data_IF_360663259863
#
_entry.id   IF_360663259863
#
_cell.length_a   1.000
_cell.length_b   1.000
_cell.length_c   1.000
_cell.angle_alpha   90.00
_cell.angle_beta   90.00
_cell.angle_gamma   90.00
#
_symmetry.space_group_name_H-M   'P 1'
#
loop_
_entity.id
_entity.type
_entity.pdbx_description
1 polymer ?
#
# COMPACT_ATOMS: atom_id res chain seq x y z
N UNK A 1 16.51 -9.18 -26.03
CA UNK A 1 15.87 -9.13 -24.88
C UNK A 1 15.60 -10.09 -24.73
N UNK A 2 16.45 -11.21 -23.34
CA UNK A 2 15.40 -12.46 -22.77
C UNK A 2 14.40 -11.78 -22.01
N UNK A 3 13.02 -11.63 -22.16
CA UNK A 3 11.84 -11.96 -21.36
C UNK A 3 12.08 -12.82 -20.26
N UNK A 4 12.80 -12.66 -19.19
CA UNK A 4 12.73 -13.96 -18.12
C UNK A 4 10.98 -14.00 -17.58
N UNK A 5 10.84 -15.03 -17.71
CA UNK A 5 9.52 -15.86 -17.42
C UNK A 5 9.36 -15.68 -16.34
N UNK A 6 8.95 -14.63 -15.16
CA UNK A 6 8.90 -14.32 -13.88
C UNK A 6 8.51 -15.42 -13.46
N UNK A 7 8.89 -16.99 -12.38
CA UNK A 7 7.95 -17.66 -12.24
C UNK A 7 7.11 -17.52 -11.04
N UNK A 8 5.66 -17.46 -11.43
CA UNK A 8 4.89 -17.24 -10.27
C UNK A 8 4.48 -17.75 -8.61
N UNK A 9 5.87 -18.60 -8.53
CA UNK A 9 5.84 -18.66 -6.83
C UNK A 9 7.04 -17.64 -6.44
N UNK A 10 7.69 -16.92 -7.70
CA UNK A 10 9.17 -15.77 -6.41
C UNK A 10 7.66 -14.97 -6.17
N UNK A 11 8.85 -14.12 -5.10
CA UNK A 11 7.78 -13.36 -3.89
C UNK A 11 7.92 -11.68 -5.13
N UNK A 12 8.02 -11.92 -5.82
CA UNK A 12 8.18 -10.48 -6.91
C UNK A 12 6.38 -11.11 -7.02
N UNK A 13 6.71 -11.74 -7.93
CA UNK A 13 5.08 -12.20 -9.01
C UNK A 13 4.11 -12.55 -7.33
N UNK A 14 4.41 -13.22 -6.46
CA UNK A 14 3.33 -13.19 -5.62
C UNK A 14 2.79 -11.74 -5.06
N UNK A 15 3.20 -11.17 -4.64
CA UNK A 15 3.17 -9.57 -4.07
C UNK A 15 2.40 -8.83 -5.46
N UNK A 16 2.35 -8.76 -7.13
CA UNK A 16 1.98 -8.93 -8.02
C UNK A 16 0.32 -9.22 -7.71
N UNK A 17 0.39 -9.91 -7.27
CA UNK A 17 -1.07 -10.54 -7.25
C UNK A 17 -1.83 -11.22 -5.60
N UNK A 18 -1.21 -9.93 -4.64
CA UNK A 18 -1.80 -9.35 -3.16
C UNK A 18 -3.14 -9.20 -3.57
N UNK A 19 -4.30 -9.54 -2.99
CA UNK A 19 -5.51 -9.48 -2.44
C UNK A 19 -5.58 -8.77 -1.26
N UNK A 20 -5.36 -6.98 -1.53
CA UNK A 20 -5.57 -6.34 -0.25
C UNK A 20 -6.64 -6.34 -0.18
N UNK A 21 -7.92 -6.31 -0.16
CA UNK A 21 -9.17 -6.25 0.01
C UNK A 21 -9.86 -7.83 0.99
N UNK A 22 -8.95 -8.42 1.11
CA UNK A 22 -8.97 -9.88 1.67
C UNK A 22 -8.15 -9.37 3.34
N UNK A 23 -8.51 -10.40 4.08
CA UNK A 23 -7.85 -10.46 5.48
C UNK A 23 -6.25 -10.67 5.47
N UNK A 24 -5.60 -9.93 6.16
CA UNK A 24 -4.16 -10.35 6.49
C UNK A 24 -3.84 -10.60 7.77
N UNK A 25 -2.66 -11.41 7.90
CA UNK A 25 -2.09 -11.55 9.40
C UNK A 25 -0.62 -11.69 9.58
N UNK A 26 -0.03 -11.40 10.49
CA UNK A 26 1.43 -11.44 10.94
C UNK A 26 1.43 -12.27 11.65
N UNK A 27 2.36 -13.43 12.01
CA UNK A 27 2.93 -14.43 12.82
C UNK A 27 4.32 -14.42 13.20
N UNK A 28 4.85 -15.01 14.39
CA UNK A 28 5.51 -15.55 14.61
C UNK A 28 5.66 -16.94 15.33
N UNK A 29 6.36 -18.35 14.41
CA UNK A 29 6.37 -19.54 14.73
C UNK A 29 6.77 -19.39 16.47
N UNK A 30 6.71 -19.54 17.45
CA UNK A 30 7.25 -20.03 18.70
C UNK A 30 8.51 -20.81 18.93
N UNK A 31 9.74 -20.01 19.74
CA UNK A 31 11.33 -20.74 19.76
C UNK A 31 10.68 -22.22 20.34
N UNK A 32 9.49 -22.15 20.85
CA UNK A 32 9.09 -23.56 21.76
C UNK A 32 8.14 -24.21 20.56
N UNK A 33 8.14 -25.82 20.70
CA UNK A 33 7.04 -26.37 19.43
C UNK A 33 5.58 -26.79 20.12
N UNK A 34 5.47 -25.90 21.78
CA UNK A 34 4.04 -26.31 22.37
C UNK A 34 3.29 -25.24 22.97
N UNK A 35 4.37 -23.74 22.19
CA UNK A 35 3.26 -22.84 22.37
C UNK A 35 2.49 -22.09 20.89
N UNK A 36 1.23 -21.66 20.92
CA UNK A 36 0.59 -21.22 19.96
C UNK A 36 1.45 -20.14 19.29
N UNK A 37 1.30 -19.72 17.64
CA UNK A 37 2.47 -18.84 16.98
C UNK A 37 1.03 -17.07 18.18
N UNK A 38 1.82 -16.31 17.96
CA UNK A 38 1.14 -15.21 18.33
C UNK A 38 1.27 -14.55 16.55
N UNK A 39 0.01 -14.19 16.80
CA UNK A 39 -0.61 -14.15 15.83
C UNK A 39 -1.24 -12.32 15.79
N UNK A 40 -0.65 -10.87 14.87
CA UNK A 40 -1.64 -10.27 14.89
C UNK A 40 -2.36 -10.38 13.57
N UNK A 41 -3.55 -10.16 13.55
CA UNK A 41 -4.59 -10.19 12.69
C UNK A 41 -4.39 -8.52 12.11
N UNK A 42 -4.29 -8.01 11.05
CA UNK A 42 -4.26 -6.58 10.23
C UNK A 42 -5.49 -6.16 10.21
N UNK A 43 -5.72 -5.15 10.48
CA UNK A 43 -6.80 -4.07 10.40
C UNK A 43 -6.31 -4.01 8.87
N UNK A 44 -7.78 -4.53 8.20
CA UNK A 44 -8.09 -4.22 6.55
C UNK A 44 -7.55 -3.24 6.37
N UNK A 45 -7.55 -1.72 6.64
CA UNK A 45 -6.75 -0.46 5.99
C UNK A 45 -5.48 -0.41 5.77
N UNK A 46 -4.70 -1.55 6.80
CA UNK A 46 -3.25 -1.64 7.12
C UNK A 46 -3.00 -2.70 5.57
N UNK A 47 -4.33 -3.32 5.14
CA UNK A 47 -3.42 -4.35 4.09
C UNK A 47 -2.52 -3.64 2.94
N UNK A 48 -2.63 -2.94 2.69
CA UNK A 48 -2.55 -1.60 1.11
C UNK A 48 -0.58 -1.30 1.76
N UNK A 49 -0.55 -1.49 2.92
CA UNK A 49 0.76 -0.54 4.01
C UNK A 49 1.54 -2.03 3.96
N UNK A 50 1.08 -3.44 4.23
CA UNK A 50 1.92 -4.08 4.74
C UNK A 50 2.28 -4.51 2.86
N UNK A 51 1.72 -4.40 2.09
CA UNK A 51 2.15 -4.88 0.54
C UNK A 51 3.26 -4.04 0.01
N UNK A 52 2.76 -2.33 0.72
CA UNK A 52 4.16 -1.77 0.19
C UNK A 52 5.46 -2.11 0.92
N UNK A 53 5.36 -2.00 2.45
CA UNK A 53 6.43 -2.52 3.20
C UNK A 53 7.37 -3.96 2.80
N UNK A 54 6.03 -5.25 2.10
CA UNK A 54 6.75 -6.33 1.32
C UNK A 54 7.61 -6.02 0.12
N UNK A 55 6.97 -5.18 -0.79
CA UNK A 55 7.43 -4.73 -2.07
C UNK A 55 8.58 -3.92 -2.20
N UNK A 56 8.83 -3.35 -0.87
CA UNK A 56 9.95 -2.59 -0.52
C UNK A 56 11.34 -3.17 -0.14
N UNK A 57 11.05 -4.25 0.67
CA UNK A 57 12.10 -5.69 1.08
C UNK A 57 11.86 -7.10 -0.01
N UNK A 58 11.44 -6.96 -1.17
CA UNK A 58 11.11 -8.08 -1.64
C UNK A 58 12.43 -8.91 -2.08
N UNK A 59 13.78 -8.20 -2.30
CA UNK A 59 15.23 -9.00 -2.13
C UNK A 59 15.19 -9.39 -0.53
N UNK A 60 14.53 -9.73 0.05
CA UNK A 60 14.91 -9.81 1.32
C UNK A 60 13.94 -10.60 2.19
N UNK A 61 12.61 -10.71 1.22
CA UNK A 61 11.63 -11.85 1.39
C UNK A 61 12.09 -13.28 1.24
N UNK A 62 11.50 -14.66 1.92
CA UNK A 62 11.38 -16.03 1.66
C UNK A 62 10.06 -16.16 1.42
N UNK A 63 9.90 -17.53 0.27
CA UNK A 63 8.64 -18.10 1.11
C UNK A 63 8.64 -18.98 1.74
N UNK A 64 8.05 -19.12 2.54
CA UNK A 64 7.87 -20.01 3.24
C UNK A 64 6.77 -21.51 2.63
N UNK A 65 5.57 -21.16 2.97
CA UNK A 65 4.28 -22.10 2.22
C UNK A 65 3.79 -21.33 1.02
N UNK A 66 2.82 -22.10 0.32
CA UNK A 66 2.11 -21.22 -0.58
C UNK A 66 1.16 -22.30 -0.14
N UNK A 67 0.00 -22.08 0.56
CA UNK A 67 -1.23 -22.57 0.79
C UNK A 67 -2.70 -22.40 -0.31
N UNK A 68 -3.64 -23.19 -0.80
CA UNK A 68 -4.59 -23.38 -1.18
C UNK A 68 -5.56 -23.98 -0.35
N UNK A 69 -6.39 -23.18 -0.06
CA UNK A 69 -7.70 -23.34 0.57
C UNK A 69 -9.38 -24.10 0.04
N UNK A 70 -9.99 -24.72 0.97
CA UNK A 70 -11.11 -25.41 0.42
C UNK A 70 -11.77 -24.72 -0.75
N UNK A 71 -12.07 -23.41 -0.48
CA UNK A 71 -12.74 -22.36 -1.48
C UNK A 71 -11.61 -21.99 -2.45
N UNK A 72 -11.10 -22.67 -2.89
CA UNK A 72 -10.04 -22.15 -3.55
C UNK A 72 -9.07 -20.90 -3.46
N UNK A 73 -9.06 -20.27 -2.48
CA UNK A 73 -8.35 -18.98 -2.31
C UNK A 73 -6.82 -19.78 -1.97
N UNK A 74 -5.61 -18.38 -2.41
CA UNK A 74 -4.20 -18.94 -2.51
C UNK A 74 -4.02 -17.90 -1.19
N UNK A 75 -2.73 -18.50 -0.76
CA UNK A 75 -2.14 -17.93 0.32
C UNK A 75 -0.84 -17.42 0.55
N UNK A 76 0.04 -17.15 -0.11
CA UNK A 76 1.72 -16.96 0.34
C UNK A 76 1.34 -16.87 1.62
N UNK A 77 2.91 -17.40 2.35
CA UNK A 77 3.13 -17.17 3.76
C UNK A 77 4.68 -16.84 3.34
N UNK A 78 5.22 -15.23 3.99
CA UNK A 78 6.14 -14.86 3.14
C UNK A 78 6.83 -14.41 4.67
N UNK A 79 8.64 -15.11 4.92
CA UNK A 79 8.68 -14.37 5.57
C UNK A 79 9.80 -13.25 5.88
N UNK A 80 10.25 -12.66 6.65
CA UNK A 80 11.11 -11.62 6.50
C UNK A 80 11.71 -11.32 7.97
N UNK A 81 12.80 -10.91 8.27
CA UNK A 81 13.95 -10.02 9.18
C UNK A 81 12.74 -8.93 9.78
N UNK A 82 12.85 -9.45 11.03
CA UNK A 82 11.78 -8.51 11.57
C UNK A 82 12.27 -7.41 12.18
N UNK A 83 13.40 -6.97 12.19
CA UNK A 83 14.18 -5.54 12.66
C UNK A 83 14.28 -4.69 10.91
N UNK A 84 14.67 -5.45 9.99
CA UNK A 84 14.74 -4.99 8.84
C UNK A 84 13.66 -4.54 8.63
N UNK A 85 12.26 -5.24 8.89
CA UNK A 85 10.66 -4.95 8.33
C UNK A 85 10.30 -3.75 9.32
N UNK A 86 10.79 -3.45 10.57
CA UNK A 86 10.56 -2.53 11.47
C UNK A 86 11.37 -1.29 10.83
N UNK A 87 12.58 -1.08 10.47
CA UNK A 87 13.61 -0.14 9.89
C UNK A 87 12.95 0.21 8.77
N UNK A 88 12.58 -0.54 7.69
CA UNK A 88 12.01 -0.04 6.42
C UNK A 88 10.49 0.38 6.69
N UNK A 89 9.61 0.11 7.35
CA UNK A 89 8.65 0.56 8.00
C UNK A 89 8.64 2.10 8.62
N UNK A 90 9.40 2.38 9.28
CA UNK A 90 10.08 3.71 9.77
C UNK A 90 10.05 4.62 8.65
N UNK A 91 11.04 3.61 7.33
CA UNK A 91 11.49 4.96 6.47
C UNK A 91 10.25 5.11 5.78
N UNK A 92 9.21 4.47 5.46
CA UNK A 92 8.26 4.84 4.57
C UNK A 92 7.24 5.89 5.59
N UNK A 93 6.93 5.76 6.80
CA UNK A 93 6.30 6.72 7.78
C UNK A 93 6.98 8.10 7.04
N UNK A 94 8.24 8.27 7.59
CA UNK A 94 8.92 9.51 7.16
C UNK A 94 8.45 9.44 6.12
N UNK A 95 9.07 8.57 4.95
CA UNK A 95 8.87 9.74 3.86
C UNK A 95 7.38 10.12 3.51
N UNK A 96 6.24 9.55 3.79
CA UNK A 96 4.63 9.62 3.86
C UNK A 96 4.02 8.87 3.34
N UNK A 97 4.84 7.83 3.21
CA UNK A 97 4.57 6.64 1.64
C UNK A 97 3.48 5.71 2.78
N UNK A 98 2.47 6.14 3.04
CA UNK A 98 1.29 5.38 3.65
C UNK A 98 0.24 5.02 2.96
N UNK A 99 -0.64 4.09 3.46
CA UNK A 99 -1.91 4.17 2.77
C UNK A 99 -2.94 4.08 3.94
N UNK A 100 -2.69 3.60 5.30
CA UNK A 100 -3.72 3.79 6.24
C UNK A 100 -3.33 4.93 7.14
N UNK A 101 -2.24 5.98 6.79
CA UNK A 101 -1.76 6.95 7.77
C UNK A 101 -1.04 6.50 8.57
N UNK A 102 -0.03 7.60 9.02
CA UNK A 102 0.98 6.91 10.34
C UNK A 102 0.47 6.41 11.67
N UNK A 103 -0.82 7.09 12.31
CA UNK A 103 -1.27 6.57 13.27
C UNK A 103 -1.53 5.28 14.04
N UNK A 104 -2.08 4.79 12.39
CA UNK A 104 -2.60 2.95 12.15
C UNK A 104 -1.32 2.24 12.03
N UNK A 105 0.13 2.65 11.21
CA UNK A 105 0.97 2.40 11.01
C UNK A 105 2.07 1.88 12.31
N UNK A 106 1.41 3.02 13.32
CA UNK A 106 2.59 2.73 14.28
C UNK A 106 1.87 1.58 15.37
N UNK A 107 0.91 1.33 15.13
CA UNK A 107 0.55 -0.18 15.69
C UNK A 107 0.88 -0.90 15.36
N UNK A 108 1.12 -1.70 14.09
CA UNK A 108 2.20 -2.63 12.95
C UNK A 108 3.64 -2.25 13.65
N UNK A 109 4.08 -0.96 13.18
CA UNK A 109 5.60 -0.91 13.95
C UNK A 109 5.58 -1.21 15.35
N UNK A 110 5.09 -0.85 16.55
CA UNK A 110 4.85 -1.37 17.97
C UNK A 110 5.00 -2.49 17.97
N UNK A 111 4.53 -3.09 17.50
CA UNK A 111 3.80 -4.86 17.11
C UNK A 111 5.61 -5.50 16.49
N UNK A 112 5.99 -5.16 15.56
CA UNK A 112 7.22 -6.09 15.02
C UNK A 112 8.34 -5.22 16.00
N UNK A 113 8.54 -3.79 16.67
CA UNK A 113 9.59 -3.84 17.69
C UNK A 113 9.66 -4.96 18.77
N UNK A 114 8.45 -5.17 19.28
CA UNK A 114 8.21 -6.19 20.17
C UNK A 114 9.07 -7.37 20.16
N UNK A 115 8.48 -7.71 18.65
CA UNK A 115 8.35 -9.29 18.35
C UNK A 115 9.57 -9.42 18.13
N UNK A 116 10.69 -8.54 17.32
CA UNK A 116 12.09 -8.37 17.25
C UNK A 116 12.96 -8.71 18.27
N UNK A 117 12.18 -8.75 19.99
CA UNK A 117 13.34 -9.30 20.54
C UNK A 117 13.06 -10.47 20.76
N UNK A 118 12.41 -11.39 20.48
CA UNK A 118 11.87 -12.39 20.82
C UNK A 118 12.24 -13.37 19.41
N UNK A 119 12.02 -13.14 18.08
CA UNK A 119 12.54 -13.88 17.13
C UNK A 119 13.38 -12.83 16.22
N UNK A 120 14.01 -13.71 15.30
CA UNK A 120 14.85 -12.72 13.81
C UNK A 120 13.83 -12.42 12.67
N UNK A 121 12.61 -13.54 12.87
CA UNK A 121 11.91 -13.57 11.52
C UNK A 121 9.93 -13.66 11.80
N UNK A 122 9.74 -12.91 11.45
CA UNK A 122 8.11 -12.52 11.15
C UNK A 122 7.88 -12.62 9.76
N UNK A 123 6.56 -13.83 9.84
CA UNK A 123 5.68 -14.48 8.51
C UNK A 123 4.68 -13.76 8.65
N UNK A 124 4.59 -13.10 7.14
CA UNK A 124 2.86 -12.46 6.75
C UNK A 124 2.22 -13.76 5.39
N UNK A 125 0.94 -13.50 5.91
CA UNK A 125 -0.01 -14.55 5.11
C UNK A 125 -0.35 -13.64 4.32
N UNK A 126 -0.63 -13.68 3.17
CA UNK A 126 -0.44 -12.61 2.40
C UNK A 126 -1.49 -13.82 1.03
N UNK A 127 -2.79 -13.14 1.31
CA UNK A 127 -3.96 -13.83 -0.25
C UNK A 127 -3.90 -13.03 -1.12
N UNK A 128 -4.07 -13.83 -2.18
CA UNK A 128 -3.71 -14.05 -3.38
C UNK A 128 -4.79 -13.84 -4.18
N UNK A 129 -5.14 -12.84 -5.11
CA UNK A 129 -6.03 -12.65 -6.15
C UNK A 129 -5.48 -14.00 -7.58
N UNK A 130 -7.46 -14.03 -8.05
CA UNK A 130 -7.92 -15.16 -8.42
C UNK A 130 -7.70 -14.79 -10.06
N UNK A 131 -7.81 -13.19 -10.16
CA UNK A 131 -7.64 -12.40 -11.61
C UNK A 131 -6.14 -12.26 -12.03
N UNK A 132 -5.80 -12.92 -11.48
CA UNK A 132 -3.97 -13.00 -12.15
C UNK A 132 -2.97 -11.91 -10.98
N UNK A 133 -2.25 -11.04 -12.10
CA UNK A 133 -1.42 -9.89 -11.54
C UNK A 133 -2.03 -8.64 -11.51
N UNK A 134 -2.19 -7.81 -10.08
CA UNK A 134 -3.01 -6.41 -10.06
C UNK A 134 -2.02 -5.27 -11.34
N UNK A 135 -2.93 -4.69 -11.84
CA UNK A 135 -2.69 -3.33 -12.41
C UNK A 135 -2.85 -2.31 -11.48
N UNK A 136 -2.00 -1.39 -11.27
CA UNK A 136 -2.28 -0.20 -10.76
C UNK A 136 -2.25 1.04 -11.64
N UNK A 137 -3.10 2.26 -11.27
CA UNK A 137 -2.65 3.39 -11.98
C UNK A 137 -2.89 3.84 -11.24
N UNK A 138 -1.97 5.41 -11.70
CA UNK A 138 -2.39 6.81 -10.64
C UNK A 138 -3.34 7.61 -11.78
N UNK A 139 -4.36 7.82 -11.52
CA UNK A 139 -5.52 9.04 -12.51
C UNK A 139 -5.14 10.36 -11.66
N UNK A 140 -4.62 11.37 -12.13
CA UNK A 140 -4.80 12.68 -11.59
C UNK A 140 -5.45 13.49 -12.73
N UNK A 141 -6.21 14.58 -12.31
CA UNK A 141 -6.78 15.43 -12.63
C UNK A 141 -5.80 16.93 -12.44
N UNK A 142 -5.59 17.66 -13.58
CA UNK A 142 -5.26 19.03 -13.46
C UNK A 142 -6.18 20.34 -13.00
N UNK A 143 -5.90 21.35 -12.67
CA UNK A 143 -6.88 22.44 -12.67
C UNK A 143 -7.43 22.86 -14.30
N UNK A 144 -7.09 22.51 -15.35
CA UNK A 144 -7.70 22.22 -15.98
C UNK A 144 -9.13 21.78 -16.30
N UNK A 145 -9.18 21.04 -15.66
CA UNK A 145 -10.34 19.58 -15.87
C UNK A 145 -9.81 18.35 -16.24
N UNK A 146 -8.41 18.39 -17.07
CA UNK A 146 -8.22 17.22 -17.93
C UNK A 146 -7.45 16.14 -16.79
N UNK A 147 -8.12 14.86 -17.23
CA UNK A 147 -7.82 14.00 -16.74
C UNK A 147 -6.71 13.14 -17.42
N UNK A 148 -5.20 12.49 -16.61
CA UNK A 148 -4.33 11.80 -17.16
C UNK A 148 -4.13 10.62 -16.27
N UNK A 149 -3.87 9.60 -16.81
CA UNK A 149 -3.55 8.12 -16.25
C UNK A 149 -2.37 8.00 -16.53
N UNK A 150 -1.57 7.23 -15.39
CA UNK A 150 -0.22 6.93 -15.62
C UNK A 150 -0.59 4.99 -14.97
N UNK A 151 0.20 4.06 -15.96
CA UNK A 151 0.20 3.21 -15.87
C UNK A 151 1.18 2.32 -14.87
N UNK A 152 1.57 1.98 -13.52
CA UNK A 152 2.36 1.67 -12.41
C UNK A 152 2.90 0.07 -12.42
N UNK A 153 3.92 -0.06 -12.10
CA UNK A 153 4.56 -1.77 -12.13
C UNK A 153 4.19 -2.27 -10.69
N UNK A 154 3.86 -1.38 -9.97
CA UNK A 154 3.68 -1.73 -8.07
C UNK A 154 2.89 -0.69 -7.62
N UNK A 155 2.02 -1.09 -6.47
CA UNK A 155 1.74 -0.16 -5.41
C UNK A 155 2.35 1.22 -4.98
N UNK A 156 3.57 -0.12 -4.41
CA UNK A 156 4.97 0.97 -4.13
C UNK A 156 5.50 2.25 -5.42
N UNK A 157 5.53 1.55 -6.30
CA UNK A 157 5.60 2.40 -7.35
C UNK A 157 4.03 4.06 -7.91
N UNK A 158 2.93 3.34 -7.21
CA UNK A 158 2.00 4.46 -7.76
C UNK A 158 1.74 5.60 -6.64
N UNK A 159 2.50 4.91 -4.93
CA UNK A 159 2.25 5.78 -4.25
C UNK A 159 3.73 7.19 -4.51
N UNK A 160 4.59 6.54 -4.43
CA UNK A 160 5.82 7.21 -4.79
C UNK A 160 5.45 8.21 -6.08
N UNK A 161 4.84 7.85 -7.03
CA UNK A 161 4.56 8.80 -8.33
C UNK A 161 3.19 9.54 -7.92
N UNK A 162 2.45 9.20 -7.43
CA UNK A 162 1.42 10.01 -6.37
C UNK A 162 1.81 11.08 -5.54
N UNK A 163 3.02 11.03 -4.68
CA UNK A 163 3.59 11.85 -3.93
C UNK A 163 3.91 13.35 -4.99
N UNK A 164 5.15 12.76 -6.17
CA UNK A 164 5.39 13.82 -7.07
C UNK A 164 3.56 14.37 -7.94
N UNK A 165 2.71 14.38 -7.97
CA UNK A 165 2.03 14.54 -8.81
C UNK A 165 1.03 16.12 -8.02
N UNK A 166 1.74 15.53 -6.53
CA UNK A 166 0.58 16.68 -5.13
C UNK A 166 1.61 18.03 -5.38
N UNK A 167 1.14 18.67 -6.71
CA UNK A 167 1.64 19.87 -7.43
C UNK A 167 0.09 21.11 -7.28
N UNK A 168 0.47 22.36 -7.29
CA UNK A 168 -0.46 23.46 -7.72
C UNK A 168 -0.85 23.31 -8.68
N UNK A 169 -0.73 22.78 -9.60
CA UNK A 169 -1.24 22.55 -10.93
C UNK A 169 -2.30 21.30 -11.03
N UNK A 170 -2.19 20.62 -10.22
CA UNK A 170 -3.16 19.12 -10.16
C UNK A 170 -4.00 19.76 -8.94
N UNK A 171 -5.30 18.74 -8.77
CA UNK A 171 -5.96 18.74 -7.69
C UNK A 171 -7.03 17.78 -7.16
N UNK A 172 -7.02 16.79 -7.79
CA UNK A 172 -7.43 15.57 -7.51
C UNK A 172 -6.38 14.35 -8.40
N UNK A 173 -5.62 13.27 -7.48
CA UNK A 173 -4.94 12.45 -7.50
C UNK A 173 -5.83 11.06 -6.47
N UNK A 174 -5.62 9.98 -7.74
CA UNK A 174 -6.46 8.97 -7.05
C UNK A 174 -5.67 7.57 -7.68
N UNK A 175 -5.62 6.48 -6.61
CA UNK A 175 -4.92 5.31 -7.18
C UNK A 175 -5.75 3.97 -7.17
N UNK A 176 -5.43 3.31 -8.69
CA UNK A 176 -6.71 2.32 -8.97
C UNK A 176 -6.05 1.23 -8.87
N UNK A 177 -6.60 -0.37 -8.22
CA UNK A 177 -5.97 -1.09 -8.73
C UNK A 177 -7.07 -1.92 -8.90
N UNK A 178 -6.76 -2.73 -10.77
CA UNK A 178 -7.60 -3.26 -11.20
C UNK A 178 -9.04 -2.80 -11.82
N UNK A 179 -8.62 -1.44 -12.07
CA UNK A 179 -10.19 -0.15 -12.83
C UNK A 179 -10.53 0.25 -11.20
N UNK A 180 -10.31 -0.21 -10.13
CA UNK A 180 -11.05 -0.26 -9.02
C UNK A 180 -10.14 0.89 -8.15
N UNK A 181 -10.96 2.43 -7.71
CA UNK A 181 -10.48 3.18 -6.64
C UNK A 181 -9.91 2.85 -5.54
N UNK A 182 -8.94 2.94 -4.96
CA UNK A 182 -8.55 1.86 -4.06
C UNK A 182 -8.08 3.25 -2.94
N UNK A 183 -7.45 4.55 -3.49
CA UNK A 183 -6.88 5.47 -2.46
C UNK A 183 -7.36 7.38 -3.19
N UNK A 184 -7.68 7.96 -2.77
CA UNK A 184 -7.65 9.33 -3.38
C UNK A 184 -7.14 10.13 -2.19
N UNK A 185 -7.14 12.01 -3.20
CA UNK A 185 -6.60 13.01 -2.78
C UNK A 185 -6.51 13.80 -3.40
N UNK A 186 -7.68 15.15 -2.88
CA UNK A 186 -7.68 15.93 -2.98
C UNK A 186 -7.09 17.20 -2.64
N UNK A 187 -6.70 18.28 -3.06
CA UNK A 187 -5.96 19.68 -2.78
C UNK A 187 -7.12 20.31 -2.32
N UNK A 188 -6.92 21.33 -1.52
CA UNK A 188 -7.82 22.26 -1.29
C UNK A 188 -7.48 23.72 -2.13
N UNK A 189 -9.03 23.94 -2.33
CA UNK A 189 -8.81 24.49 -3.61
C UNK A 189 -9.28 25.88 -2.97
N UNK A 190 -9.49 25.92 -1.79
CA UNK A 190 -10.24 27.68 -1.38
C UNK A 190 -8.47 28.43 -1.08
N UNK A 191 -8.66 29.08 -1.59
CA UNK A 191 -7.16 30.41 -0.69
C UNK A 191 -6.38 29.46 -1.88
N UNK A 192 -5.25 30.38 -1.78
CA UNK A 192 -3.94 30.21 -2.13
C UNK A 192 -3.19 28.57 -1.97
N UNK A 193 -3.83 28.22 -1.08
CA UNK A 193 -3.50 26.50 -0.63
C UNK A 193 -2.78 25.50 -1.48
N UNK A 194 -1.96 25.05 -0.82
CA UNK A 194 -1.12 23.62 -1.66
C UNK A 194 -1.17 22.68 -1.35
N UNK A 195 -2.85 22.78 0.29
CA UNK A 195 -2.05 21.28 0.81
C UNK A 195 -3.48 20.02 0.28
N UNK A 196 -3.32 19.06 0.51
CA UNK A 196 -3.77 17.82 0.08
C UNK A 196 -4.23 17.05 1.13
N UNK A 197 -5.39 16.52 0.85
CA UNK A 197 -6.22 15.77 2.09
C UNK A 197 -6.83 14.41 1.69
N UNK A 198 -6.33 13.50 1.78
CA UNK A 198 -6.97 12.02 1.93
C UNK A 198 -8.69 12.11 1.96
N UNK A 199 -9.26 11.30 0.67
CA UNK A 199 -10.73 11.69 0.39
C UNK A 199 -10.99 10.24 0.55
N UNK A 200 -12.32 9.64 1.02
CA UNK A 200 -12.67 8.38 0.41
C UNK A 200 -12.72 8.31 -1.12
N UNK A 201 -12.75 7.24 -1.63
CA UNK A 201 -12.65 7.22 -3.19
C UNK A 201 -13.95 7.40 -4.24
N UNK A 202 -14.76 7.03 -3.04
CA UNK A 202 -16.52 6.93 -3.32
C UNK A 202 -17.29 8.17 -2.90
N UNK A 203 -16.29 9.37 -2.49
CA UNK A 203 -17.14 10.32 -1.98
C UNK A 203 -17.43 11.75 -3.25
N UNK A 204 -17.54 12.71 -3.22
CA UNK A 204 -18.25 13.68 -4.18
C UNK A 204 -16.98 13.81 -4.55
N UNK A 205 -17.27 14.51 -5.95
CA UNK A 205 -16.08 14.85 -6.51
C UNK A 205 -15.87 16.06 -7.63
N UNK A 206 -15.32 17.29 -7.67
CA UNK A 206 -14.82 18.22 -8.71
C UNK A 206 -14.85 17.86 -10.02
N UNK A 207 -15.68 17.56 -10.47
CA UNK A 207 -15.63 17.67 -11.87
C UNK A 207 -15.06 18.90 -13.13
N UNK A 208 -13.93 18.58 -13.56
CA UNK A 208 -13.66 19.84 -14.74
C UNK A 208 -13.04 20.77 -14.28
N UNK A 209 -12.61 22.08 -14.67
CA UNK A 209 -11.90 23.29 -14.55
C UNK A 209 -12.21 23.46 -13.22
N UNK A 210 -11.03 23.56 -12.18
CA UNK A 210 -11.38 24.52 -11.02
C UNK A 210 -11.46 26.48 -11.52
N UNK A 211 -12.22 26.46 -11.20
CA UNK A 211 -12.35 28.35 -11.12
C UNK A 211 -12.09 28.96 -9.76
N UNK A 212 -11.10 29.42 -9.59
CA UNK A 212 -10.63 29.92 -8.41
C UNK A 212 -11.81 31.10 -7.79
N UNK A 213 -11.69 30.87 -6.47
CA UNK A 213 -12.44 32.22 -5.77
C UNK A 213 -11.84 32.82 -4.96
N UNK A 214 -11.01 33.96 -5.24
CA UNK A 214 -10.29 34.98 -4.38
C UNK A 214 -11.32 35.42 -2.82
N UNK A 215 -11.13 35.50 -2.05
CA UNK A 215 -11.72 35.98 -0.59
C UNK A 215 -10.87 37.62 -0.79
N UNK A 216 -11.16 38.38 -1.04
CA UNK A 216 -10.74 39.47 -0.74
C UNK A 216 -11.10 40.36 0.82
N UNK A 217 -9.81 40.43 1.42
CA UNK A 217 -9.98 40.96 2.68
C UNK A 217 -10.07 42.16 2.77
N UNK A 218 -10.68 42.82 3.04
CA UNK A 218 -10.54 44.49 3.20
C UNK A 218 -10.17 44.96 3.93
N UNK A 219 -9.11 46.12 3.67
CA UNK A 219 -8.19 46.31 4.73
C UNK A 219 -8.81 47.46 5.56
#
# INVERSE_FOLDING_TARGET
MKGGVMRDSEPVGLLKRADASLKMAVSVHSLTKEEEPEILHIDKCLNYDVVILLETMVSEITLNRYTTSDDCRKTAELSVDAAKARKVLAGLIRQGITFSGRRKLAVLQNWLYMVSKKTENVIFSIPLSVNGRNEYVVHYRKNTGTDVRISQLSLKGSMAESGKLKTEHNYMICLEENGVRIKRWDREIFGHETRWHTYPPDKFEILGKLTFIYKVDRA
#
